data_IF_431053283527
#
_entry.id   IF_431053283527
#
_cell.length_a   1.000
_cell.length_b   1.000
_cell.length_c   1.000
_cell.angle_alpha   90.00
_cell.angle_beta   90.00
_cell.angle_gamma   90.00
#
_symmetry.space_group_name_H-M   'P 1'
#
loop_
_entity.id
_entity.type
_entity.pdbx_description
1 polymer ?
#
# COMPACT_ATOMS: atom_id res chain seq x y z
N UNK A 1 -10.20 -52.33 -29.12
CA UNK A 1 -9.81 -52.50 -28.07
C UNK A 1 -9.85 -51.22 -28.06
N UNK A 2 -10.53 -50.26 -27.29
CA UNK A 2 -10.48 -48.80 -27.71
C UNK A 2 -11.10 -47.95 -26.21
N UNK A 3 -10.80 -48.67 -25.34
CA UNK A 3 -11.50 -47.83 -24.38
C UNK A 3 -10.14 -47.25 -23.45
N UNK A 4 -9.39 -47.66 -23.33
CA UNK A 4 -8.16 -47.17 -22.77
C UNK A 4 -7.40 -46.02 -23.41
N UNK A 5 -8.04 -45.37 -24.06
CA UNK A 5 -7.31 -43.93 -24.48
C UNK A 5 -8.40 -42.73 -23.98
N UNK A 6 -9.58 -42.63 -23.47
CA UNK A 6 -10.08 -41.90 -23.31
C UNK A 6 -10.27 -42.18 -21.81
N UNK A 7 -10.11 -43.01 -21.18
CA UNK A 7 -9.70 -43.17 -19.41
C UNK A 7 -8.37 -42.06 -19.07
N UNK A 8 -6.94 -42.11 -19.95
CA UNK A 8 -5.69 -41.63 -19.69
C UNK A 8 -6.35 -40.03 -20.04
N UNK A 9 -6.88 -39.96 -20.88
CA UNK A 9 -7.49 -38.50 -21.01
C UNK A 9 -7.99 -37.66 -19.86
N UNK A 10 -8.78 -38.68 -19.46
CA UNK A 10 -9.99 -38.19 -18.50
C UNK A 10 -9.09 -37.99 -17.18
N UNK A 11 -8.19 -38.91 -16.90
CA UNK A 11 -7.29 -38.43 -15.86
C UNK A 11 -6.64 -37.41 -15.73
N UNK A 12 -5.96 -36.85 -16.79
CA UNK A 12 -4.82 -35.96 -17.30
C UNK A 12 -5.37 -34.99 -16.95
N UNK A 13 -6.86 -34.31 -17.34
CA UNK A 13 -7.72 -33.63 -17.56
C UNK A 13 -8.15 -33.28 -15.72
N UNK A 14 -8.63 -34.27 -15.30
CA UNK A 14 -8.81 -33.93 -14.29
C UNK A 14 -7.44 -33.88 -13.17
N UNK A 15 -6.10 -34.07 -13.17
CA UNK A 15 -5.11 -33.59 -12.48
C UNK A 15 -5.03 -31.96 -13.18
N UNK A 16 -4.88 -31.71 -13.50
CA UNK A 16 -4.77 -30.30 -14.54
C UNK A 16 -5.63 -29.14 -13.89
N UNK A 17 -7.11 -29.56 -13.38
CA UNK A 17 -8.08 -28.52 -12.65
C UNK A 17 -7.72 -29.10 -11.49
N UNK A 18 -7.38 -29.73 -10.98
CA UNK A 18 -6.99 -29.55 -9.46
C UNK A 18 -5.89 -28.50 -9.30
N UNK A 19 -4.56 -28.78 -10.06
CA UNK A 19 -3.60 -28.13 -9.95
C UNK A 19 -4.06 -26.65 -10.42
N UNK A 20 -4.83 -26.32 -11.29
CA UNK A 20 -5.36 -24.57 -11.65
C UNK A 20 -6.33 -24.40 -10.81
N UNK A 21 -6.91 -25.32 -10.34
CA UNK A 21 -8.14 -24.66 -8.66
C UNK A 21 -6.38 -23.89 -7.70
N UNK A 22 -5.64 -24.75 -7.37
CA UNK A 22 -4.75 -24.54 -6.58
C UNK A 22 -3.83 -22.91 -6.76
N UNK A 23 -3.54 -23.11 -7.90
CA UNK A 23 -3.18 -21.63 -8.64
C UNK A 23 -4.00 -20.54 -8.58
N UNK A 24 -5.03 -21.01 -8.78
CA UNK A 24 -6.46 -19.78 -8.35
C UNK A 24 -6.04 -19.17 -6.99
N UNK A 25 -6.36 -20.12 -6.34
CA UNK A 25 -6.13 -19.25 -4.64
C UNK A 25 -5.10 -18.97 -4.60
N UNK A 26 -3.77 -19.87 -4.78
CA UNK A 26 -2.86 -18.81 -4.60
C UNK A 26 -2.25 -17.66 -5.33
N UNK A 27 -3.29 -17.47 -6.42
CA UNK A 27 -3.29 -15.87 -7.13
C UNK A 27 -4.16 -15.22 -6.20
N UNK A 28 -5.19 -15.57 -6.04
CA UNK A 28 -6.41 -14.54 -4.99
C UNK A 28 -5.54 -14.43 -3.36
N UNK A 29 -4.94 -15.41 -2.91
CA UNK A 29 -4.15 -14.93 -1.67
C UNK A 29 -3.42 -13.67 -1.98
N UNK A 30 -2.18 -13.87 -3.13
CA UNK A 30 -1.39 -13.00 -3.42
C UNK A 30 -1.99 -11.70 -3.81
N UNK A 31 -3.30 -11.52 -4.34
CA UNK A 31 -3.59 -10.01 -4.90
C UNK A 31 -4.17 -9.75 -3.70
N UNK A 32 -4.82 -10.57 -2.80
CA UNK A 32 -5.53 -10.00 -1.49
C UNK A 32 -4.30 -9.00 -0.30
N UNK A 33 -3.13 -9.71 -0.47
CA UNK A 33 -1.98 -9.18 0.16
C UNK A 33 -1.39 -7.92 -0.53
N UNK A 34 -1.87 -7.44 -1.37
CA UNK A 34 -0.98 -6.28 -2.46
C UNK A 34 -2.62 -4.97 -2.20
N UNK A 35 -3.50 -5.85 -2.16
CA UNK A 35 -4.70 -4.84 -1.60
C UNK A 35 -4.69 -4.61 -0.11
N UNK A 36 -3.67 -5.12 0.68
CA UNK A 36 -3.76 -5.19 2.10
C UNK A 36 -2.69 -4.74 2.70
N UNK A 37 -1.49 -4.76 1.70
CA UNK A 37 -0.07 -4.21 1.75
C UNK A 37 -0.67 -2.67 2.39
N UNK A 38 -0.73 -1.71 2.43
CA UNK A 38 -0.58 -0.92 2.87
C UNK A 38 0.37 -0.43 1.90
N UNK A 39 -0.52 0.79 1.35
CA UNK A 39 0.25 1.50 0.28
C UNK A 39 0.93 2.58 1.39
N UNK A 40 2.10 2.33 1.61
CA UNK A 40 2.83 3.32 2.34
C UNK A 40 2.92 4.22 1.77
N UNK A 41 1.89 5.16 1.79
CA UNK A 41 1.75 6.54 1.26
C UNK A 41 2.75 6.98 2.01
N UNK A 42 3.64 8.22 1.17
CA UNK A 42 4.59 8.49 1.49
C UNK A 42 4.32 9.60 2.27
N UNK A 43 4.32 9.68 3.60
CA UNK A 43 3.96 10.41 4.72
C UNK A 43 5.00 11.63 4.98
N UNK A 44 4.15 12.82 4.54
CA UNK A 44 5.48 14.03 4.65
C UNK A 44 4.90 14.85 6.39
N UNK A 45 5.73 15.32 6.62
CA UNK A 45 5.31 15.55 8.29
C UNK A 45 5.42 17.55 7.88
N UNK A 46 4.55 17.24 8.65
CA UNK A 46 3.62 19.42 8.05
C UNK A 46 3.44 19.33 9.16
N UNK A 47 3.31 21.26 9.61
CA UNK A 47 2.76 22.04 10.77
C UNK A 47 1.81 22.77 10.16
N UNK A 48 0.73 22.66 10.76
CA UNK A 48 -0.33 23.71 10.87
C UNK A 48 -0.16 24.87 11.04
N UNK A 49 -0.26 26.04 10.44
CA UNK A 49 -0.15 27.55 10.37
C UNK A 49 -1.19 27.98 10.86
N UNK A 50 -2.23 27.28 10.78
CA UNK A 50 -4.19 27.77 10.69
C UNK A 50 -5.10 26.25 11.70
N UNK A 51 -6.16 26.94 12.17
CA UNK A 51 -6.60 25.75 12.52
C UNK A 51 -8.23 25.08 11.77
N UNK A 52 -7.48 23.57 11.43
CA UNK A 52 -8.48 22.92 10.49
C UNK A 52 -9.39 22.19 11.17
N UNK A 53 -10.64 22.56 11.13
CA UNK A 53 -11.60 22.25 11.67
C UNK A 53 -12.57 20.92 11.70
N UNK A 54 -11.80 20.01 10.33
CA UNK A 54 -12.27 19.10 10.02
C UNK A 54 -11.53 17.86 10.57
N UNK A 55 -9.94 18.26 11.07
CA UNK A 55 -9.20 17.08 11.66
C UNK A 55 -8.84 17.94 12.88
N UNK A 56 -9.26 18.71 13.52
CA UNK A 56 -8.99 19.09 14.54
C UNK A 56 -7.59 19.40 15.23
N UNK A 57 -6.89 20.20 14.02
CA UNK A 57 -5.56 20.79 13.67
C UNK A 57 -5.82 21.81 14.69
N UNK A 58 -4.71 22.46 15.37
CA UNK A 58 -4.23 23.59 15.71
C UNK A 58 -2.85 24.33 15.18
N UNK A 59 -3.24 25.72 14.92
CA UNK A 59 -1.52 26.53 14.67
C UNK A 59 -0.41 25.85 15.27
N UNK A 60 0.65 25.58 14.88
CA UNK A 60 1.30 24.74 15.60
C UNK A 60 1.76 22.92 15.67
N UNK A 61 0.30 22.61 15.29
CA UNK A 61 0.24 21.30 15.56
C UNK A 61 1.29 20.81 14.31
N UNK A 62 1.93 19.83 14.92
CA UNK A 62 2.25 18.80 13.28
C UNK A 62 1.87 17.42 13.04
N UNK A 63 1.52 16.91 12.46
CA UNK A 63 1.39 15.72 11.80
C UNK A 63 1.87 15.21 10.68
N UNK A 64 2.04 13.55 10.27
CA UNK A 64 2.14 13.44 9.28
C UNK A 64 1.36 13.13 8.20
N UNK A 65 1.17 13.39 7.20
CA UNK A 65 0.07 12.93 6.08
C UNK A 65 0.46 12.65 4.67
N UNK A 66 -0.48 11.91 3.90
CA UNK A 66 -0.01 11.93 2.63
C UNK A 66 0.29 12.59 1.98
N UNK A 67 1.38 12.69 0.70
CA UNK A 67 1.84 13.36 0.00
C UNK A 67 0.59 14.49 -0.30
N UNK A 68 -0.47 13.91 -1.09
CA UNK A 68 -1.77 14.35 -1.88
C UNK A 68 -2.60 15.48 -0.73
N UNK A 69 -2.71 15.23 0.52
CA UNK A 69 -3.27 16.03 1.49
C UNK A 69 -2.27 17.04 1.72
N UNK A 70 -0.96 17.01 1.78
CA UNK A 70 -0.24 17.90 2.13
C UNK A 70 0.23 18.66 1.28
N UNK A 71 0.37 18.48 -0.21
CA UNK A 71 -0.14 19.32 -1.25
C UNK A 71 -1.55 20.67 -1.30
N UNK A 72 -2.39 19.43 -0.90
CA UNK A 72 -3.32 20.58 -0.75
C UNK A 72 -3.38 21.75 0.75
N UNK A 73 -3.11 21.25 1.58
CA UNK A 73 -2.84 22.08 2.53
C UNK A 73 -1.91 22.88 2.95
N UNK A 74 -0.50 23.00 2.03
CA UNK A 74 0.32 24.14 1.70
C UNK A 74 0.28 24.59 0.75
N UNK A 75 -0.77 24.24 -0.30
CA UNK A 75 -1.24 24.70 -1.43
C UNK A 75 -2.03 25.74 -1.01
N UNK A 76 -2.89 25.85 0.11
CA UNK A 76 -3.76 26.35 0.73
C UNK A 76 -3.65 27.10 1.61
N UNK A 77 -2.24 27.28 2.11
CA UNK A 77 -2.06 28.14 3.24
C UNK A 77 -2.10 27.21 4.15
N UNK A 78 -2.77 26.51 4.55
CA UNK A 78 -3.15 25.90 5.96
C UNK A 78 -2.03 25.13 6.48
N UNK A 79 -0.91 24.51 5.77
CA UNK A 79 0.28 24.49 6.67
C UNK A 79 1.68 24.44 6.29
N UNK A 80 2.65 23.99 6.53
CA UNK A 80 3.77 23.95 5.84
C UNK A 80 5.04 22.84 5.96
N UNK A 81 5.49 22.37 5.08
CA UNK A 81 6.30 21.39 4.99
C UNK A 81 7.36 21.57 6.45
N UNK A 82 7.60 20.41 7.35
CA UNK A 82 8.16 20.17 8.14
C UNK A 82 9.28 19.84 7.44
N UNK A 83 10.74 20.20 6.74
CA UNK A 83 11.45 19.30 6.67
C UNK A 83 12.29 18.36 8.07
N UNK A 84 12.50 16.81 7.91
CA UNK A 84 13.21 16.15 8.85
C UNK A 84 13.92 16.68 9.09
N UNK A 85 13.97 16.61 10.20
CA UNK A 85 15.72 17.04 11.18
C UNK A 85 16.48 16.39 10.19
N UNK A 86 17.48 17.06 9.33
CA UNK A 86 18.71 16.79 8.65
C UNK A 86 19.47 16.02 9.85
N UNK A 87 19.27 14.56 9.99
CA UNK A 87 20.27 13.76 10.72
C UNK A 87 21.60 14.21 10.46
N UNK A 88 22.39 15.39 11.12
CA UNK A 88 23.55 15.58 11.38
C UNK A 88 23.91 14.30 11.62
N UNK A 89 24.46 13.49 10.91
CA UNK A 89 25.72 12.82 10.34
C UNK A 89 26.26 13.15 11.53
N UNK A 90 27.01 12.98 12.68
CA UNK A 90 27.21 13.01 13.74
C UNK A 90 28.67 12.33 13.44
N UNK A 91 29.26 12.87 12.47
CA UNK A 91 30.46 12.44 11.79
C UNK A 91 31.89 12.43 13.33
N UNK A 92 31.45 11.53 14.45
CA UNK A 92 32.45 11.09 15.09
C UNK A 92 33.83 10.87 14.55
N UNK A 93 34.74 11.93 14.49
CA UNK A 93 35.75 12.01 14.41
C UNK A 93 36.97 11.55 15.47
#
# INVERSE_FOLDING_TARGET
MSQTAEQKAAKEVEKAQKEAEKAAKEAADKQNQLESGEKAAETQKIKFLRSHPRYGYWPGDTADLAAEHVELLTSGGFAELVAAPETESENEE
#
